data_IF_373903903499
#
_entry.id   IF_373903903499
#
_cell.length_a   1.000
_cell.length_b   1.000
_cell.length_c   1.000
_cell.angle_alpha   90.00
_cell.angle_beta   90.00
_cell.angle_gamma   90.00
#
_symmetry.space_group_name_H-M   'P 1'
#
loop_
_entity.id
_entity.type
_entity.pdbx_description
1 polymer ?
#
# COMPACT_ATOMS: atom_id res chain seq x y z
N UNK A 1 -0.80 -14.24 5.77
CA UNK A 1 -1.92 -12.58 5.30
C UNK A 1 -0.41 -12.49 4.60
N UNK A 2 0.87 -12.29 4.91
CA UNK A 2 1.98 -11.80 4.70
C UNK A 2 2.13 -11.13 3.07
N UNK A 3 1.81 -13.24 1.62
CA UNK A 3 1.68 -12.38 0.47
C UNK A 3 0.94 -11.26 0.18
N UNK A 4 -0.36 -10.86 0.68
CA UNK A 4 -1.28 -9.78 -0.08
C UNK A 4 -0.74 -8.19 0.38
N UNK A 5 -0.37 -8.24 1.70
CA UNK A 5 0.49 -7.14 2.16
C UNK A 5 2.09 -7.05 1.38
N UNK A 6 2.90 -7.92 1.05
CA UNK A 6 3.90 -7.57 -0.02
C UNK A 6 3.28 -6.95 -1.06
N UNK A 7 2.47 -8.04 -2.06
CA UNK A 7 2.27 -7.09 -3.21
C UNK A 7 1.28 -6.48 -3.02
N UNK A 8 0.50 -5.61 -2.39
CA UNK A 8 -0.02 -4.26 -2.34
C UNK A 8 1.10 -3.11 -2.23
N UNK A 9 1.63 -3.22 -1.71
CA UNK A 9 3.31 -2.42 -1.46
C UNK A 9 4.09 -2.69 -2.59
N UNK A 10 4.15 -3.58 -3.24
CA UNK A 10 5.07 -3.91 -4.45
C UNK A 10 4.45 -3.27 -5.86
N UNK A 11 3.24 -3.74 -5.75
CA UNK A 11 2.35 -2.91 -7.46
C UNK A 11 2.19 -1.41 -7.10
N UNK A 12 2.07 -1.18 -5.30
CA UNK A 12 2.22 0.59 -5.11
C UNK A 12 3.64 1.42 -5.83
N UNK A 13 4.64 0.35 -5.37
CA UNK A 13 6.48 1.04 -5.39
C UNK A 13 6.42 0.97 -7.20
N UNK A 14 5.51 -0.27 -7.71
CA UNK A 14 5.89 -0.25 -9.25
C UNK A 14 5.00 1.07 -9.90
N UNK A 15 3.86 1.40 -9.73
CA UNK A 15 2.67 2.51 -9.99
C UNK A 15 3.79 4.06 -9.55
N UNK A 16 4.63 3.91 -8.30
CA UNK A 16 5.39 5.27 -8.27
C UNK A 16 6.63 4.77 -9.74
N UNK A 17 6.92 4.14 -9.41
CA UNK A 17 8.45 4.35 -10.62
C UNK A 17 8.01 4.47 -12.44
N UNK A 18 6.58 3.90 -12.62
CA UNK A 18 5.81 4.57 -13.69
C UNK A 18 5.66 5.57 -13.90
N UNK A 19 4.90 6.04 -12.60
CA UNK A 19 4.62 7.87 -12.49
C UNK A 19 6.04 8.71 -12.79
N UNK A 20 7.05 8.40 -12.08
CA UNK A 20 8.34 9.40 -12.11
C UNK A 20 8.74 9.19 -13.63
N UNK A 21 8.75 8.28 -14.46
CA UNK A 21 8.85 8.40 -16.14
C UNK A 21 7.77 8.88 -16.26
N UNK A 22 6.49 8.54 -16.11
CA UNK A 22 5.58 9.43 -17.22
C UNK A 22 6.09 10.68 -17.13
N UNK A 23 6.06 11.04 -15.84
CA UNK A 23 6.43 13.13 -15.76
C UNK A 23 7.53 13.00 -16.15
N UNK A 24 8.40 12.48 -16.83
CA UNK A 24 9.86 13.12 -17.88
C UNK A 24 8.77 14.04 -18.67
N UNK A 25 8.20 13.55 -19.68
CA UNK A 25 7.42 14.14 -20.76
C UNK A 25 5.76 14.73 -20.18
N UNK A 26 5.39 14.01 -19.44
CA UNK A 26 3.70 14.41 -19.24
C UNK A 26 3.74 15.30 -17.98
N UNK A 27 4.43 16.37 -17.79
CA UNK A 27 4.79 17.56 -17.03
C UNK A 27 3.42 18.66 -16.98
N UNK A 28 2.56 18.72 -16.77
CA UNK A 28 1.20 19.43 -17.76
C UNK A 28 0.94 19.70 -16.73
N UNK A 29 0.09 20.83 -16.51
CA UNK A 29 -1.41 21.24 -15.40
C UNK A 29 -2.25 19.71 -15.50
N UNK A 30 -2.53 19.36 -16.62
CA UNK A 30 -3.93 17.83 -16.29
C UNK A 30 -2.54 16.61 -15.33
N UNK A 31 -1.52 16.96 -15.65
CA UNK A 31 -0.71 15.54 -14.64
C UNK A 31 -0.30 15.76 -13.67
N UNK A 32 -0.49 17.18 -13.01
CA UNK A 32 -0.03 17.99 -11.76
C UNK A 32 -1.60 17.10 -11.01
N UNK A 33 -2.75 17.56 -11.74
CA UNK A 33 -4.53 17.49 -11.55
C UNK A 33 -4.51 16.06 -10.86
N UNK A 34 -4.35 15.12 -11.51
CA UNK A 34 -3.78 13.69 -11.55
C UNK A 34 -3.60 12.94 -10.58
N UNK A 35 -1.84 13.40 -10.12
CA UNK A 35 -1.23 13.58 -9.05
C UNK A 35 -1.71 13.56 -7.42
N UNK A 36 -2.31 14.85 -7.73
CA UNK A 36 -3.06 15.06 -6.45
C UNK A 36 -4.26 14.41 -6.10
N UNK A 37 -4.88 13.96 -7.30
CA UNK A 37 -6.26 13.73 -7.40
C UNK A 37 -6.25 12.19 -6.95
N UNK A 38 -5.40 11.52 -7.87
CA UNK A 38 -5.04 9.90 -7.77
C UNK A 38 -4.27 8.97 -6.96
N UNK A 39 -2.88 9.70 -6.84
CA UNK A 39 -1.91 9.74 -6.17
C UNK A 39 -1.25 9.90 -4.94
N UNK A 40 -1.31 11.20 -4.40
CA UNK A 40 -1.71 11.22 -3.54
C UNK A 40 -2.97 11.17 -2.32
N UNK A 41 -4.08 10.37 -3.00
CA UNK A 41 -5.52 10.37 -2.34
C UNK A 41 -5.10 8.76 -2.16
N UNK A 42 -4.51 7.92 -3.14
CA UNK A 42 -4.25 6.55 -2.72
C UNK A 42 -3.57 6.14 -2.07
N UNK A 43 -2.27 6.85 -1.93
CA UNK A 43 -0.72 6.31 -0.83
C UNK A 43 -1.45 6.35 0.42
N UNK A 44 -2.09 7.41 1.12
CA UNK A 44 -2.71 6.95 2.68
C UNK A 44 -3.46 5.70 3.28
N UNK A 45 -4.19 5.37 2.10
CA UNK A 45 -5.11 4.26 2.07
C UNK A 45 -4.32 2.94 1.71
N UNK A 46 -3.38 3.08 0.99
CA UNK A 46 -2.45 1.82 0.81
C UNK A 46 -1.35 1.21 2.35
N UNK A 47 -1.38 2.50 2.96
CA UNK A 47 -0.45 2.74 4.29
C UNK A 47 -1.74 1.93 5.03
N UNK A 48 -2.74 2.80 5.08
CA UNK A 48 -3.69 2.02 6.39
C UNK A 48 -3.78 0.58 6.20
N UNK A 49 -4.18 0.15 5.02
CA UNK A 49 -4.64 -1.09 4.35
C UNK A 49 -3.03 -2.28 5.16
N UNK A 50 -2.18 -1.50 4.91
CA UNK A 50 -1.09 -2.76 5.04
C UNK A 50 -0.54 -2.09 6.38
N UNK A 51 -0.70 -1.27 7.38
CA UNK A 51 -0.89 -1.37 9.04
C UNK A 51 -2.19 -2.35 9.34
N UNK A 52 -3.26 -2.03 8.90
CA UNK A 52 -4.50 -3.13 9.08
C UNK A 52 -4.28 -4.83 9.14
N UNK A 53 -3.85 -4.84 8.00
CA UNK A 53 -2.97 -6.32 7.78
C UNK A 53 -1.88 -6.86 8.49
N UNK A 54 -1.21 -6.14 9.02
CA UNK A 54 0.14 -6.24 10.39
C UNK A 54 -0.52 -6.37 11.72
N UNK A 55 -1.86 -5.21 12.23
CA UNK A 55 -2.95 -5.69 12.80
C UNK A 55 -3.19 -6.87 13.20
N UNK A 56 -3.83 -7.78 12.17
CA UNK A 56 -4.47 -8.98 11.46
C UNK A 56 -4.05 -9.74 11.90
N UNK A 57 -2.47 -10.10 11.34
CA UNK A 57 -1.59 -11.13 11.79
C UNK A 57 -1.17 -11.11 12.74
N UNK A 58 -0.37 -9.93 13.70
CA UNK A 58 -0.34 -10.01 15.16
C UNK A 58 -1.85 -10.91 15.93
N UNK A 59 -2.70 -10.27 15.82
CA UNK A 59 -4.04 -10.64 16.85
C UNK A 59 -4.21 -12.18 16.10
N UNK A 60 -3.91 -12.40 15.30
CA UNK A 60 -4.29 -13.90 15.00
C UNK A 60 -2.88 -14.84 15.23
N UNK A 61 -1.96 -14.48 15.23
CA UNK A 61 -0.83 -15.27 15.65
C UNK A 61 -0.88 -14.96 17.74
N UNK A 62 -1.57 -13.90 18.11
CA UNK A 62 -2.04 -13.93 19.68
C UNK A 62 -2.69 -14.99 19.76
N UNK A 63 -4.19 -15.17 19.19
CA UNK A 63 -5.30 -15.94 19.55
C UNK A 63 -4.27 -17.34 19.09
N UNK A 64 -3.44 -18.03 18.46
CA UNK A 64 -2.87 -19.07 18.61
C UNK A 64 -1.99 -19.82 19.66
N UNK A 65 -1.26 -18.62 20.13
CA UNK A 65 -0.90 -18.87 21.14
C UNK A 65 -1.70 -18.99 22.59
N UNK A 66 -2.69 -18.42 22.35
CA UNK A 66 -3.77 -17.92 23.75
C UNK A 66 -4.60 -19.61 23.56
N UNK A 67 -4.43 -20.20 22.23
CA UNK A 67 -5.62 -21.64 22.04
C UNK A 67 -4.66 -22.71 21.96
N UNK A 68 -3.24 -22.45 22.12
CA UNK A 68 -2.17 -23.64 21.80
C UNK A 68 -1.47 -24.34 23.12
N UNK A 69 -1.50 -23.33 24.35
CA UNK A 69 -1.13 -23.21 25.56
C UNK A 69 -2.07 -24.31 26.86
N UNK A 70 -2.55 -25.09 26.11
CA UNK A 70 -3.43 -26.05 27.03
C UNK A 70 -2.43 -27.62 26.60
#
# INVERSE_FOLDING_TARGET
MTSARLRIHGEYRDLMIAWRRTTERWNDPVSRAFAVRRLETIEPKIRATVSAMEKMESMMTQARRDCGDD
#
